data_IF_082197988410
#
_entry.id   IF_082197988410
#
_cell.length_a   1.000
_cell.length_b   1.000
_cell.length_c   1.000
_cell.angle_alpha   90.00
_cell.angle_beta   90.00
_cell.angle_gamma   90.00
#
_symmetry.space_group_name_H-M   'P 1'
#
loop_
_entity.id
_entity.type
_entity.pdbx_description
1 polymer ?
#
# COMPACT_ATOMS: atom_id res chain seq x y z
N UNK A 1 12.35 -30.10 -7.32
CA UNK A 1 11.85 -28.72 -7.78
C UNK A 1 11.42 -28.42 -6.61
N UNK A 2 11.47 -27.00 -5.90
CA UNK A 2 10.41 -26.18 -5.08
C UNK A 2 8.99 -26.56 -4.98
N UNK A 3 8.26 -26.76 -3.70
CA UNK A 3 6.95 -27.00 -3.80
C UNK A 3 6.77 -25.39 -3.80
N UNK A 4 5.70 -25.13 -5.25
CA UNK A 4 4.84 -24.15 -5.21
C UNK A 4 3.84 -23.90 -3.97
N UNK A 5 3.71 -23.01 -3.20
CA UNK A 5 2.80 -22.66 -2.29
C UNK A 5 1.58 -21.45 -3.26
N UNK A 6 0.84 -22.10 -3.54
CA UNK A 6 0.01 -21.91 -4.89
C UNK A 6 -1.30 -21.10 -3.71
N UNK A 7 -1.76 -21.85 -3.03
CA UNK A 7 -3.22 -21.26 -2.43
C UNK A 7 -2.68 -20.22 -1.22
N UNK A 8 -1.46 -20.49 -0.91
CA UNK A 8 -1.31 -19.41 0.27
C UNK A 8 -0.99 -18.27 -0.60
N UNK A 9 -0.45 -18.16 -1.41
CA UNK A 9 -0.03 -17.23 -2.56
C UNK A 9 -1.21 -16.84 -3.20
N UNK A 10 -1.97 -16.94 -3.36
CA UNK A 10 -3.52 -16.50 -3.87
C UNK A 10 -4.01 -15.83 -3.08
N UNK A 11 -4.32 -16.90 -1.61
CA UNK A 11 -5.20 -16.34 -0.47
C UNK A 11 -4.64 -14.60 -0.09
N UNK A 12 -3.04 -14.59 0.41
CA UNK A 12 -2.71 -13.80 0.83
C UNK A 12 -2.97 -12.55 -0.18
N UNK A 13 -2.51 -13.09 -1.86
CA UNK A 13 -2.68 -11.56 -2.42
C UNK A 13 -3.86 -11.37 -2.81
N UNK A 14 -5.34 -12.34 -2.76
CA UNK A 14 -6.61 -11.81 -2.92
C UNK A 14 -6.89 -10.82 -1.80
N UNK A 15 -6.26 -11.33 -0.20
CA UNK A 15 -6.83 -10.38 0.82
C UNK A 15 -5.68 -8.90 0.91
N UNK A 16 -4.96 -9.00 0.42
CA UNK A 16 -3.99 -7.67 0.31
C UNK A 16 -4.86 -6.38 -0.70
N UNK A 17 -5.60 -7.37 -2.49
CA UNK A 17 -6.01 -6.54 -3.34
C UNK A 17 -7.26 -6.11 -2.70
N UNK A 18 -8.17 -6.55 -1.90
CA UNK A 18 -8.92 -6.69 -1.69
C UNK A 18 -9.20 -5.61 -0.59
N UNK A 19 -8.45 -4.69 0.43
CA UNK A 19 -7.68 -3.81 0.72
C UNK A 19 -8.11 -2.44 -0.07
N UNK A 20 -7.34 -2.26 -1.19
CA UNK A 20 -7.82 -1.59 -2.50
C UNK A 20 -8.79 -0.97 -2.78
N UNK A 21 -9.52 -1.38 -3.01
CA UNK A 21 -11.19 -1.17 -3.74
C UNK A 21 -11.89 -0.77 -2.31
N UNK A 22 -11.46 -1.83 -1.08
CA UNK A 22 -12.61 -1.59 0.20
C UNK A 22 -11.77 -0.32 0.64
N UNK A 23 -10.52 0.41 0.50
CA UNK A 23 -10.73 1.54 1.10
C UNK A 23 -10.95 2.50 0.66
N UNK A 24 -10.54 2.58 -1.18
CA UNK A 24 -11.26 3.73 -1.77
C UNK A 24 -12.69 3.79 -1.73
N UNK A 25 -13.42 2.54 -1.44
CA UNK A 25 -15.19 2.42 -0.81
C UNK A 25 -15.38 3.46 0.18
N UNK A 26 -14.44 2.79 1.50
CA UNK A 26 -14.78 3.56 2.68
C UNK A 26 -14.38 5.09 2.50
N UNK A 27 -13.13 5.70 1.91
CA UNK A 27 -13.60 6.88 1.62
C UNK A 27 -14.40 7.26 0.89
N UNK A 28 -14.86 6.98 -0.17
CA UNK A 28 -16.15 7.54 -1.00
C UNK A 28 -17.30 7.59 -0.28
N UNK A 29 -17.43 6.70 0.40
CA UNK A 29 -18.52 6.42 1.49
C UNK A 29 -18.39 7.60 2.77
N UNK A 30 -17.46 7.71 3.45
CA UNK A 30 -17.20 8.54 4.29
C UNK A 30 -17.32 10.18 3.93
N UNK A 31 -16.62 10.64 2.34
CA UNK A 31 -16.91 12.24 1.86
C UNK A 31 -18.23 12.24 1.99
N UNK A 32 -19.06 11.33 1.23
CA UNK A 32 -20.30 11.56 1.14
C UNK A 32 -21.61 11.64 2.13
N UNK A 33 -20.99 10.88 3.53
CA UNK A 33 -22.49 11.04 3.94
C UNK A 33 -22.05 11.50 5.69
N UNK A 34 -20.25 11.84 5.36
CA UNK A 34 -20.39 13.01 6.82
C UNK A 34 -20.08 14.18 6.57
N UNK A 35 -20.47 14.95 7.64
CA UNK A 35 -19.74 16.67 7.43
C UNK A 35 -18.30 16.34 7.20
N UNK A 36 -17.92 17.63 6.59
CA UNK A 36 -16.78 17.79 6.60
C UNK A 36 -15.46 17.88 7.70
N UNK A 37 -16.00 18.27 9.17
CA UNK A 37 -15.74 18.24 10.24
C UNK A 37 -15.63 17.08 10.82
N UNK A 38 -16.67 15.97 10.30
CA UNK A 38 -16.92 15.04 11.37
C UNK A 38 -16.17 13.60 10.24
N UNK A 39 -15.52 13.77 9.30
CA UNK A 39 -14.73 13.45 8.47
C UNK A 39 -13.39 13.66 9.01
N UNK A 40 -12.83 14.77 8.75
CA UNK A 40 -11.86 15.08 9.99
C UNK A 40 -11.76 14.30 10.92
N UNK A 41 -12.38 14.89 11.81
CA UNK A 41 -12.02 14.09 12.98
C UNK A 41 -11.89 12.44 13.19
N UNK A 42 -12.79 11.88 12.08
CA UNK A 42 -12.94 10.41 12.05
C UNK A 42 -11.48 9.96 11.28
N UNK A 43 -11.35 10.66 10.35
CA UNK A 43 -10.12 10.60 9.84
C UNK A 43 -8.30 10.37 10.81
N UNK A 44 -8.51 11.44 11.91
CA UNK A 44 -7.49 11.90 12.96
C UNK A 44 -7.89 9.86 13.80
N UNK A 45 -8.94 9.76 14.10
CA UNK A 45 -9.16 8.92 15.25
C UNK A 45 -8.79 7.53 14.19
N UNK A 46 -9.39 7.48 13.35
CA UNK A 46 -8.48 6.30 12.56
C UNK A 46 -7.22 6.06 12.47
N UNK A 47 -6.25 7.47 12.08
CA UNK A 47 -4.76 7.39 11.81
C UNK A 47 -4.53 7.04 13.53
N UNK A 48 -4.96 7.40 14.52
CA UNK A 48 -4.93 6.59 15.92
C UNK A 48 -4.82 5.74 16.12
N UNK A 49 -5.93 5.16 15.62
CA UNK A 49 -6.18 3.78 16.18
C UNK A 49 -5.25 2.96 15.08
N UNK A 50 -4.74 3.40 13.76
CA UNK A 50 -3.96 2.46 13.04
C UNK A 50 -2.50 2.46 13.47
N UNK A 51 -2.01 3.17 14.45
CA UNK A 51 -0.86 3.41 14.95
C UNK A 51 -1.02 2.92 16.00
N UNK A 52 -2.19 2.74 17.46
CA UNK A 52 -2.40 1.64 18.60
C UNK A 52 -2.57 0.28 18.09
N UNK A 53 -2.82 -0.13 16.83
CA UNK A 53 -2.79 -1.71 16.34
C UNK A 53 -1.50 -1.71 15.72
N UNK A 54 -0.49 -0.90 15.28
CA UNK A 54 1.20 -1.18 14.93
C UNK A 54 1.58 -1.68 15.90
N UNK A 55 1.39 -0.75 17.54
CA UNK A 55 2.03 -0.86 18.66
C UNK A 55 1.74 -1.99 19.17
N UNK A 56 0.57 -2.51 19.64
CA UNK A 56 0.14 -3.56 20.18
C UNK A 56 0.47 -4.94 19.57
N UNK A 57 0.73 -4.57 17.85
CA UNK A 57 1.14 -5.97 16.94
C UNK A 57 2.17 -6.46 17.79
N UNK A 58 3.55 -5.44 18.42
CA UNK A 58 4.54 -5.76 18.68
C UNK A 58 4.84 -6.64 19.66
N UNK A 59 3.18 -6.77 20.53
CA UNK A 59 3.67 -7.54 21.55
C UNK A 59 3.10 -8.80 21.09
N UNK A 60 2.09 -9.06 20.00
CA UNK A 60 1.07 -10.11 19.80
C UNK A 60 1.85 -11.29 19.40
N UNK A 61 2.05 -12.59 19.69
CA UNK A 61 2.39 -13.54 19.47
C UNK A 61 2.06 -14.60 18.00
N UNK A 62 3.07 -14.45 17.29
CA UNK A 62 3.27 -15.34 15.73
C UNK A 62 3.09 -14.34 14.74
N UNK A 63 4.20 -14.69 13.98
CA UNK A 63 4.60 -14.11 12.74
C UNK A 63 3.40 -13.26 11.49
N UNK A 64 2.40 -13.97 11.39
CA UNK A 64 1.27 -13.61 10.78
C UNK A 64 0.40 -13.00 10.97
N UNK A 65 0.17 -13.06 12.36
CA UNK A 65 -0.81 -11.86 13.25
C UNK A 65 -0.10 -10.92 13.37
N UNK A 66 1.67 -10.28 13.93
CA UNK A 66 2.07 -9.46 13.07
C UNK A 66 2.25 -8.81 12.45
N UNK A 67 2.20 -9.83 11.16
CA UNK A 67 2.07 -8.72 9.77
C UNK A 67 0.76 -8.56 9.42
N UNK A 68 -0.37 -8.94 10.22
CA UNK A 68 -1.84 -8.21 10.04
C UNK A 68 -1.89 -6.95 10.94
N UNK A 69 -1.67 -7.40 11.60
CA UNK A 69 -1.55 -5.85 13.06
C UNK A 69 -0.38 -4.88 11.84
N UNK A 70 0.12 -5.09 11.72
CA UNK A 70 1.32 -4.30 10.43
C UNK A 70 0.22 -3.42 9.30
N UNK A 71 0.05 -4.57 8.91
CA UNK A 71 -0.72 -4.42 7.09
C UNK A 71 -1.80 -3.51 7.82
N UNK A 72 -3.19 -3.60 8.61
CA UNK A 72 -4.50 -2.92 8.81
C UNK A 72 -3.72 -1.38 9.48
N UNK A 73 -3.40 -1.94 10.56
CA UNK A 73 -2.82 -0.23 11.15
C UNK A 73 -2.11 0.49 10.20
N UNK A 74 -1.16 -0.06 9.24
CA UNK A 74 -0.85 0.89 8.26
C UNK A 74 -1.81 1.10 7.44
N UNK A 75 -2.60 0.49 6.58
CA UNK A 75 -3.72 0.88 6.38
C UNK A 75 -4.45 1.87 6.65
N UNK A 76 -4.78 1.84 7.95
CA UNK A 76 -5.69 2.76 8.93
C UNK A 76 -4.74 4.31 8.93
N UNK A 77 -3.22 4.14 9.27
CA UNK A 77 -2.40 5.16 9.65
C UNK A 77 -2.57 6.36 7.93
N UNK A 78 -2.13 5.25 7.38
CA UNK A 78 -1.98 5.99 5.72
C UNK A 78 -3.26 6.91 5.05
N UNK A 79 -4.54 6.08 5.31
CA UNK A 79 -5.68 6.80 4.93
C UNK A 79 -6.00 7.68 5.98
N UNK A 80 -6.15 7.53 7.08
CA UNK A 80 -6.21 8.57 8.11
C UNK A 80 -5.34 9.91 8.21
N UNK A 81 -3.98 9.21 8.57
CA UNK A 81 -2.87 11.19 8.84
C UNK A 81 -2.31 11.20 7.86
N UNK A 82 -2.53 10.11 6.82
CA UNK A 82 -1.28 10.77 5.43
C UNK A 82 -2.70 11.16 4.28
N UNK A 83 -3.56 10.69 3.80
CA UNK A 83 -4.66 11.47 2.94
C UNK A 83 -5.53 12.28 3.56
N UNK A 84 -6.39 11.75 4.54
CA UNK A 84 -7.10 12.93 5.01
C UNK A 84 -6.83 13.70 5.58
N UNK A 85 -5.80 14.02 6.27
CA UNK A 85 -4.71 14.82 6.59
C UNK A 85 -4.27 15.76 5.74
N UNK A 86 -3.89 15.52 4.53
CA UNK A 86 -3.26 16.23 3.64
C UNK A 86 -4.83 16.69 2.56
N UNK A 87 -5.91 16.11 2.66
CA UNK A 87 -7.17 16.23 2.68
C UNK A 87 -7.92 17.84 3.07
N UNK A 88 -7.80 17.62 4.53
CA UNK A 88 -7.97 18.40 5.37
C UNK A 88 -7.09 19.69 5.35
N UNK A 89 -5.70 19.74 5.18
CA UNK A 89 -5.32 20.83 4.78
C UNK A 89 -5.45 21.52 3.33
N UNK A 90 -5.58 21.11 2.71
CA UNK A 90 -5.83 21.21 0.94
C UNK A 90 -7.18 21.84 1.34
N UNK A 91 -8.62 21.68 2.16
CA UNK A 91 -9.44 22.31 1.88
C UNK A 91 -9.37 23.52 2.66
N UNK A 92 -8.29 23.40 3.95
CA UNK A 92 -8.07 24.76 4.73
C UNK A 92 -7.28 25.70 4.28
N UNK A 93 -6.92 25.35 3.38
CA UNK A 93 -5.92 26.53 2.77
C UNK A 93 -6.52 27.25 1.55
N UNK A 94 -7.71 26.01 0.81
CA UNK A 94 -8.35 26.69 -0.46
C UNK A 94 -7.62 26.22 -2.13
N UNK A 95 -6.09 25.07 -1.89
CA UNK A 95 -6.22 24.37 -2.78
C UNK A 95 -7.17 23.77 -3.89
N UNK A 96 -6.69 24.36 -4.64
CA UNK A 96 -7.33 23.96 -5.88
C UNK A 96 -7.35 22.52 -6.67
N UNK A 97 -8.32 21.60 -7.25
CA UNK A 97 -8.32 20.21 -7.49
C UNK A 97 -7.76 20.90 -9.19
N UNK A 98 -7.00 19.54 -9.19
CA UNK A 98 -6.53 20.07 -11.03
C UNK A 98 -7.74 19.37 -11.71
N UNK A 99 -8.10 20.18 -12.62
CA UNK A 99 -9.31 20.22 -13.48
C UNK A 99 -9.13 19.92 -14.94
N UNK A 100 -9.09 18.99 -15.47
CA UNK A 100 -9.46 18.81 -16.97
C UNK A 100 -10.87 18.95 -17.45
N UNK A 101 -11.09 19.55 -18.93
CA UNK A 101 -12.46 19.82 -19.27
C UNK A 101 -13.12 19.89 -18.24
N UNK A 102 -12.93 20.56 -17.82
CA UNK A 102 -14.39 20.41 -16.45
C UNK A 102 -14.44 19.49 -15.53
N UNK A 103 -13.64 18.78 -15.11
CA UNK A 103 -13.52 17.25 -14.69
C UNK A 103 -12.88 17.34 -13.76
N UNK A 104 -12.76 17.09 -12.31
CA UNK A 104 -11.45 17.00 -11.40
C UNK A 104 -11.05 15.77 -11.43
N UNK A 105 -9.70 15.51 -12.17
CA UNK A 105 -8.59 14.80 -12.67
C UNK A 105 -7.88 13.87 -11.45
N UNK A 106 -7.63 14.93 -10.51
CA UNK A 106 -6.65 14.94 -9.53
C UNK A 106 -6.89 15.45 -8.00
N UNK A 107 -7.58 15.19 -7.05
CA UNK A 107 -8.08 15.92 -5.84
C UNK A 107 -6.94 16.47 -5.32
N UNK A 108 -7.32 17.54 -4.45
CA UNK A 108 -6.30 18.60 -3.59
C UNK A 108 -5.03 18.28 -2.82
N UNK A 109 -5.91 16.74 -2.16
CA UNK A 109 -5.08 16.22 -0.95
C UNK A 109 -3.75 15.62 -1.77
N UNK A 110 -3.55 14.82 -3.14
CA UNK A 110 -2.40 14.03 -4.16
C UNK A 110 -1.85 15.00 -4.64
N UNK A 111 -2.14 16.71 -5.06
CA UNK A 111 -1.32 17.74 -5.39
C UNK A 111 -0.40 17.76 -4.10
N UNK A 112 -0.28 17.22 -3.34
CA UNK A 112 0.55 18.06 -1.87
C UNK A 112 1.40 16.92 -1.64
N UNK A 113 1.21 15.75 -2.24
CA UNK A 113 2.48 14.37 -1.80
C UNK A 113 3.43 15.17 -2.86
N UNK A 114 3.89 15.23 -4.04
CA UNK A 114 4.81 15.49 -4.64
C UNK A 114 6.01 16.68 -3.72
N UNK A 115 5.51 17.28 -2.84
CA UNK A 115 6.08 18.34 -1.87
C UNK A 115 6.64 17.50 -0.71
N UNK A 116 6.34 16.26 -0.15
CA UNK A 116 6.75 15.18 0.37
C UNK A 116 8.02 14.83 -0.34
N UNK A 117 8.91 14.49 -1.36
CA UNK A 117 9.46 14.36 -2.30
C UNK A 117 10.61 14.07 -1.04
N UNK A 118 11.35 15.21 -0.58
CA UNK A 118 12.07 15.43 0.64
C UNK A 118 12.32 14.54 1.95
N UNK A 119 11.38 14.51 1.78
CA UNK A 119 11.06 13.61 3.41
C UNK A 119 10.94 11.99 3.28
N UNK A 120 10.75 12.04 1.88
CA UNK A 120 10.82 10.61 1.36
C UNK A 120 12.16 10.64 1.29
N UNK A 121 12.81 10.84 0.70
CA UNK A 121 14.39 10.99 0.24
C UNK A 121 15.32 10.69 1.46
N UNK A 122 14.83 11.73 2.55
CA UNK A 122 15.68 11.67 3.83
C UNK A 122 15.23 10.01 4.39
N UNK A 123 14.32 9.41 4.30
CA UNK A 123 13.81 8.05 5.09
C UNK A 123 14.83 7.33 4.49
N UNK A 124 14.42 7.36 3.08
CA UNK A 124 15.60 6.53 2.01
C UNK A 124 16.71 6.18 2.61
N UNK A 125 17.17 7.41 2.25
CA UNK A 125 19.06 7.35 2.65
C UNK A 125 19.21 6.61 4.25
N UNK A 126 18.09 6.82 4.80
CA UNK A 126 18.44 5.75 6.13
C UNK A 126 18.40 4.34 5.48
N UNK A 127 17.04 4.14 5.02
CA UNK A 127 17.34 2.49 4.44
C UNK A 127 18.19 2.28 3.97
N UNK A 128 18.75 2.79 3.14
CA UNK A 128 19.75 2.56 2.04
C UNK A 128 21.16 2.00 2.74
N UNK A 129 21.42 3.27 3.59
CA UNK A 129 22.61 3.38 4.09
C UNK A 129 22.83 2.65 6.19
N UNK A 130 22.25 2.94 6.39
CA UNK A 130 21.88 2.48 7.62
C UNK A 130 21.44 1.26 8.43
N UNK A 131 20.53 0.51 6.97
CA UNK A 131 19.77 -1.16 7.65
C UNK A 131 20.30 -2.11 6.97
N UNK A 132 20.21 -3.00 7.82
CA UNK A 132 20.47 -4.25 7.01
C UNK A 132 18.68 -4.79 6.74
N UNK A 133 17.82 -4.83 5.47
CA UNK A 133 16.92 -4.95 4.97
C UNK A 133 16.42 -6.24 4.69
N UNK A 134 14.93 -6.38 5.09
CA UNK A 134 14.92 -8.11 4.85
C UNK A 134 13.71 -7.59 3.03
N UNK A 135 13.93 -6.31 2.96
CA UNK A 135 13.23 -5.42 1.38
C UNK A 135 14.23 -5.89 0.32
N UNK A 136 13.89 -7.18 -0.64
CA UNK A 136 14.54 -7.38 -2.18
C UNK A 136 14.65 -5.92 -3.01
N UNK A 137 14.15 -4.81 -3.05
CA UNK A 137 14.57 -3.88 -3.49
C UNK A 137 15.42 -3.23 -2.88
N UNK A 138 15.30 -2.83 -1.70
CA UNK A 138 16.93 -1.99 -0.73
C UNK A 138 18.03 -2.76 -0.85
N UNK A 139 17.90 -4.24 -0.80
CA UNK A 139 18.96 -4.97 -0.71
C UNK A 139 19.57 -5.23 -2.33
N UNK A 140 19.09 -4.83 -2.98
CA UNK A 140 19.45 -4.51 -4.81
C UNK A 140 19.62 -3.04 -4.84
N UNK A 141 19.27 -2.33 -4.61
CA UNK A 141 20.12 -0.81 -4.31
C UNK A 141 21.14 -0.92 -3.60
N UNK A 142 21.12 -1.89 -2.32
CA UNK A 142 22.83 -1.55 -1.46
C UNK A 142 23.58 -2.33 -2.55
N UNK A 143 23.39 -3.37 -2.96
CA UNK A 143 24.44 -4.42 -3.90
C UNK A 143 24.90 -3.51 -5.28
N UNK A 144 23.93 -2.50 -5.77
CA UNK A 144 24.17 -1.74 -7.08
C UNK A 144 25.35 -0.97 -6.34
N UNK A 145 25.05 -0.27 -5.12
CA UNK A 145 25.77 1.17 -5.09
C UNK A 145 27.18 0.41 -4.27
N UNK A 146 27.17 -0.19 -2.98
CA UNK A 146 27.86 -0.65 -2.30
C UNK A 146 28.98 -1.37 -2.19
N UNK A 147 28.30 -2.59 -3.58
CA UNK A 147 29.10 -3.76 -4.10
C UNK A 147 29.93 -4.69 -2.96
N UNK A 148 31.29 -4.60 -2.84
CA UNK A 148 31.66 -5.25 -1.59
C UNK A 148 31.73 -4.61 -0.48
N UNK A 149 31.36 -3.50 0.07
CA UNK A 149 31.72 -2.67 1.13
C UNK A 149 30.25 -2.93 1.66
N UNK A 150 29.20 -3.41 0.96
CA UNK A 150 27.89 -3.93 1.57
C UNK A 150 27.54 -4.13 3.06
N UNK A 151 28.52 -4.83 3.91
CA UNK A 151 28.78 -5.54 5.22
C UNK A 151 29.20 -4.89 6.23
N UNK A 152 30.09 -3.70 5.23
CA UNK A 152 30.99 -2.66 5.89
C UNK A 152 29.70 -1.17 6.08
N UNK A 153 28.60 -0.98 5.74
CA UNK A 153 27.88 0.31 5.61
C UNK A 153 26.47 -0.17 6.25
N UNK A 154 26.06 -1.21 6.03
CA UNK A 154 24.80 -1.54 6.31
C UNK A 154 25.05 -2.55 7.15
N UNK A 155 25.83 -2.58 8.39
CA UNK A 155 26.21 -3.94 8.70
C UNK A 155 25.04 -4.79 9.91
N UNK A 156 24.41 -3.62 10.34
CA UNK A 156 23.41 -3.83 11.41
C UNK A 156 22.12 -3.85 10.74
N UNK A 157 21.29 -5.14 11.06
CA UNK A 157 19.76 -5.06 10.88
C UNK A 157 19.11 -4.36 12.05
N UNK A 158 18.25 -3.40 12.05
CA UNK A 158 16.72 -2.94 13.14
C UNK A 158 16.66 -4.30 13.77
N UNK A 159 16.64 -4.26 14.95
CA UNK A 159 15.40 -4.60 15.61
C UNK A 159 14.01 -5.22 15.27
N UNK A 160 14.10 -6.61 15.28
CA UNK A 160 13.06 -6.95 14.26
C UNK A 160 11.58 -7.29 14.96
N UNK A 161 11.04 -6.61 14.52
CA UNK A 161 9.36 -6.46 15.19
C UNK A 161 8.52 -6.02 14.02
N UNK A 162 7.93 -7.66 13.50
CA UNK A 162 7.14 -8.60 12.41
C UNK A 162 5.88 -7.17 11.79
N UNK A 163 5.51 -6.85 12.63
CA UNK A 163 4.43 -5.55 12.82
C UNK A 163 5.03 -4.08 12.28
N UNK A 164 6.14 -3.61 13.23
CA UNK A 164 6.80 -2.24 12.59
C UNK A 164 6.96 -2.82 11.17
N UNK A 165 7.62 -3.58 11.15
CA UNK A 165 8.51 -3.53 9.72
C UNK A 165 7.33 -3.72 8.60
N UNK A 166 6.04 -4.60 9.11
CA UNK A 166 4.96 -4.64 7.58
C UNK A 166 4.88 -3.14 7.40
N UNK A 167 3.90 -2.32 8.74
CA UNK A 167 3.86 -0.86 8.25
C UNK A 167 4.71 -0.14 7.80
N UNK A 168 6.08 -0.18 7.64
CA UNK A 168 7.26 0.54 7.43
C UNK A 168 7.00 -0.40 5.97
N UNK A 169 7.43 -1.34 5.68
CA UNK A 169 7.41 -1.34 4.16
C UNK A 169 5.65 -1.01 3.23
N UNK A 170 5.10 -1.73 3.98
CA UNK A 170 3.75 -0.68 3.51
C UNK A 170 4.13 0.56 3.25
N UNK A 171 3.89 1.62 4.18
CA UNK A 171 3.94 3.00 3.90
C UNK A 171 4.97 3.37 2.88
N UNK A 172 5.92 3.08 2.89
CA UNK A 172 7.18 2.89 2.28
C UNK A 172 6.60 2.99 0.59
N UNK A 173 6.34 1.84 0.19
CA UNK A 173 5.94 1.25 -1.07
C UNK A 173 4.77 1.66 -1.41
N UNK A 174 3.42 2.35 -0.42
CA UNK A 174 2.54 3.34 -0.88
C UNK A 174 2.76 4.77 -1.20
N UNK A 175 3.99 5.32 -0.37
CA UNK A 175 4.41 6.47 -0.88
C UNK A 175 5.44 6.52 -2.04
N UNK A 176 6.06 5.66 -2.01
CA UNK A 176 6.72 5.39 -3.06
C UNK A 176 6.01 5.60 -4.56
N UNK A 177 5.31 4.61 -4.78
CA UNK A 177 3.80 4.65 -5.87
C UNK A 177 3.10 5.68 -5.98
N UNK A 178 2.87 6.39 -5.06
CA UNK A 178 2.33 7.54 -4.94
C UNK A 178 3.17 8.83 -5.82
N UNK A 179 4.26 9.18 -5.00
CA UNK A 179 4.85 10.05 -5.90
C UNK A 179 5.66 9.55 -6.96
N UNK A 180 5.57 8.32 -7.32
CA UNK A 180 5.98 7.84 -8.95
C UNK A 180 4.45 8.30 -9.89
N UNK A 181 3.53 7.97 -9.61
CA UNK A 181 2.10 8.16 -10.20
C UNK A 181 2.40 9.93 -10.29
N UNK A 182 1.96 10.48 -9.02
CA UNK A 182 2.07 11.95 -9.13
C UNK A 182 2.90 12.97 -10.00
N UNK A 183 4.09 12.50 -10.33
CA UNK A 183 4.82 13.01 -11.26
C UNK A 183 4.95 12.75 -12.68
N UNK A 184 4.19 11.40 -12.88
CA UNK A 184 3.70 10.81 -14.11
C UNK A 184 3.11 11.49 -14.21
N UNK A 185 1.77 12.02 -13.29
CA UNK A 185 0.66 13.13 -13.72
C UNK A 185 0.71 14.19 -13.93
N UNK A 186 1.76 14.53 -13.19
CA UNK A 186 2.02 16.53 -13.15
C UNK A 186 2.17 16.23 -15.03
N UNK A 187 2.01 17.19 -15.44
CA UNK A 187 1.71 18.17 -16.97
C UNK A 187 3.21 18.97 -17.23
N UNK A 188 3.65 19.36 -16.05
CA UNK A 188 5.31 20.10 -16.40
C UNK A 188 6.07 18.93 -16.56
N UNK A 189 5.94 17.93 -16.40
CA UNK A 189 6.96 16.61 -16.02
C UNK A 189 6.46 15.95 -17.41
N UNK A 190 5.63 15.12 -17.13
CA UNK A 190 5.69 14.27 -18.30
C UNK A 190 3.67 14.33 -18.99
N UNK A 191 2.78 14.14 -18.11
CA UNK A 191 1.60 14.75 -18.39
C UNK A 191 0.92 13.01 -18.54
N UNK A 192 -0.20 13.23 -17.70
CA UNK A 192 -1.33 11.28 -17.81
C UNK A 192 -1.64 10.78 -19.19
N UNK A 193 -1.32 11.28 -20.13
CA UNK A 193 -1.74 10.93 -21.66
C UNK A 193 -0.07 10.59 -22.34
N UNK A 194 0.82 10.94 -21.93
CA UNK A 194 2.12 10.73 -22.30
C UNK A 194 2.68 8.99 -22.24
N UNK A 195 3.18 8.84 -23.42
CA UNK A 195 3.40 7.50 -23.62
C UNK A 195 4.95 7.04 -22.01
N UNK A 196 5.08 7.63 -22.09
CA UNK A 196 6.49 7.62 -20.68
C UNK A 196 5.22 7.24 -19.50
N UNK A 197 3.96 7.53 -19.24
CA UNK A 197 2.93 7.55 -17.73
C UNK A 197 2.68 5.73 -18.34
N UNK A 198 2.14 5.46 -19.85
CA UNK A 198 1.80 4.01 -19.99
C UNK A 198 2.64 3.34 -20.12
N UNK A 199 4.25 3.53 -20.59
CA UNK A 199 5.16 2.82 -20.29
C UNK A 199 5.91 2.39 -18.78
N UNK A 200 6.04 3.32 -18.08
CA UNK A 200 5.66 3.02 -16.21
C UNK A 200 4.69 2.33 -16.01
N UNK A 201 3.49 2.01 -16.51
CA UNK A 201 2.14 1.28 -16.46
C UNK A 201 2.30 0.04 -16.66
N UNK A 202 2.89 -0.24 -17.85
CA UNK A 202 3.28 -1.23 -18.00
C UNK A 202 4.58 -2.21 -17.81
N UNK A 203 5.61 -1.57 -17.11
CA UNK A 203 6.42 -1.93 -16.27
C UNK A 203 6.47 -2.62 -15.11
N UNK A 204 5.32 -1.96 -14.52
CA UNK A 204 4.85 -1.62 -13.17
C UNK A 204 3.80 -3.14 -13.24
N UNK A 205 3.07 -3.45 -14.27
CA UNK A 205 2.68 -4.42 -14.55
C UNK A 205 3.19 -5.89 -14.67
N UNK A 206 4.31 -5.78 -15.48
CA UNK A 206 5.15 -7.19 -15.78
C UNK A 206 6.20 -6.74 -14.37
N UNK A 207 6.15 -6.41 -13.50
CA UNK A 207 7.26 -6.57 -11.89
C UNK A 207 6.24 -7.08 -11.23
N UNK A 208 5.38 -6.53 -11.06
CA UNK A 208 4.26 -7.62 -10.51
C UNK A 208 4.18 -9.00 -10.72
N UNK A 209 4.05 -9.35 -11.99
CA UNK A 209 4.23 -10.84 -12.55
C UNK A 209 5.22 -11.20 -11.48
N UNK A 210 6.65 -10.60 -11.79
CA UNK A 210 7.80 -11.06 -11.11
C UNK A 210 8.00 -11.45 -9.74
N UNK A 211 7.42 -10.49 -9.23
CA UNK A 211 7.07 -10.44 -7.47
C UNK A 211 5.76 -11.58 -6.94
N UNK A 212 4.93 -11.68 -7.82
CA UNK A 212 3.92 -12.45 -7.54
C UNK A 212 4.61 -13.95 -7.81
N UNK A 213 5.40 -14.38 -8.98
CA UNK A 213 6.39 -15.43 -9.18
C UNK A 213 7.29 -15.82 -7.86
N UNK A 214 7.90 -15.12 -7.79
CA UNK A 214 8.75 -15.20 -6.15
C UNK A 214 7.91 -15.26 -5.08
N UNK A 215 6.78 -14.82 -4.91
CA UNK A 215 5.92 -14.90 -3.44
C UNK A 215 5.39 -16.37 -3.76
N UNK A 216 5.05 -16.71 -4.61
CA UNK A 216 4.71 -18.11 -4.94
C UNK A 216 5.51 -19.29 -4.13
N UNK A 217 6.96 -19.13 -4.23
CA UNK A 217 7.68 -19.73 -3.80
C UNK A 217 8.41 -19.46 -1.65
N UNK A 218 7.22 -18.45 -1.36
CA UNK A 218 7.38 -18.30 0.11
C UNK A 218 6.30 -19.71 0.94
N UNK A 219 6.83 -19.81 1.86
CA UNK A 219 6.06 -21.05 2.69
C UNK A 219 5.32 -20.51 3.77
N UNK A 220 6.01 -19.21 4.35
CA UNK A 220 5.18 -19.48 5.56
C UNK A 220 4.35 -17.72 5.24
N UNK A 221 2.86 -17.75 6.00
CA UNK A 221 2.11 -16.71 5.50
C UNK A 221 2.33 -15.28 6.15
N UNK A 222 2.93 -15.00 6.89
CA UNK A 222 3.37 -13.42 7.43
C UNK A 222 4.55 -13.33 6.31
N UNK A 223 5.40 -13.91 5.29
CA UNK A 223 6.16 -13.31 4.29
C UNK A 223 5.55 -13.41 3.33
N UNK A 224 4.89 -14.09 2.82
CA UNK A 224 3.86 -14.21 1.62
C UNK A 224 2.70 -13.14 2.05
N UNK A 225 2.06 -12.80 2.87
CA UNK A 225 1.59 -11.26 2.61
C UNK A 225 2.48 -10.10 2.98
N UNK A 226 3.66 -10.19 3.49
CA UNK A 226 4.26 -9.17 3.13
C UNK A 226 4.71 -9.14 1.87
N UNK A 227 5.28 -9.98 0.87
CA UNK A 227 5.04 -9.91 -1.12
C UNK A 227 3.98 -9.66 -1.08
N UNK A 228 2.85 -9.82 -0.55
CA UNK A 228 1.30 -9.84 -1.79
C UNK A 228 0.89 -8.30 -1.60
N UNK A 229 1.54 -7.16 -0.33
CA UNK A 229 1.44 -6.43 -0.34
C UNK A 229 2.73 -5.11 -1.39
N UNK A 230 3.48 -5.80 -1.54
CA UNK A 230 4.42 -5.67 -2.72
C UNK A 230 3.71 -5.27 -3.91
N UNK A 231 3.33 -6.87 -4.17
CA UNK A 231 2.77 -7.10 -5.26
C UNK A 231 1.65 -6.66 -6.18
N UNK A 232 0.48 -6.03 -5.01
CA UNK A 232 -0.72 -5.37 -5.04
C UNK A 232 -0.36 -3.66 -4.93
N UNK A 233 0.37 -3.19 -4.21
CA UNK A 233 0.51 -2.02 -4.70
C UNK A 233 1.20 -1.47 -6.04
N UNK A 234 2.30 -2.35 -6.25
CA UNK A 234 2.95 -2.50 -7.88
C UNK A 234 1.93 -2.95 -8.97
N UNK A 235 1.24 -3.52 -8.64
CA UNK A 235 0.31 -4.34 -9.78
C UNK A 235 -1.12 -3.00 -9.77
N UNK A 236 -1.33 -2.33 -8.78
CA UNK A 236 -2.59 -1.33 -8.37
C UNK A 236 -2.37 -0.26 -9.40
N UNK A 237 -0.54 0.43 -9.70
CA UNK A 237 -0.33 1.10 -10.63
C UNK A 237 -0.90 1.31 -11.59
N UNK A 238 -1.10 0.42 -12.26
CA UNK A 238 -1.61 0.37 -13.94
C UNK A 238 -2.88 0.30 -14.00
N UNK A 239 -3.97 -0.29 -12.84
CA UNK A 239 -5.11 0.00 -12.56
C UNK A 239 -5.76 1.68 -12.25
N UNK A 240 -4.87 2.46 -11.39
CA UNK A 240 -4.71 3.64 -11.33
C UNK A 240 -4.73 4.54 -12.91
N UNK A 241 -3.78 4.12 -13.72
CA UNK A 241 -3.43 4.65 -15.17
C UNK A 241 -4.28 4.31 -15.88
N UNK A 242 -5.16 3.02 -15.77
CA UNK A 242 -5.56 2.95 -16.67
C UNK A 242 -7.55 3.53 -16.02
N UNK A 243 -7.49 3.38 -14.66
CA UNK A 243 -8.73 4.72 -14.41
C UNK A 243 -9.02 5.78 -15.23
N UNK A 244 -7.54 6.04 -15.08
CA UNK A 244 -7.40 8.08 -15.22
C UNK A 244 -7.82 7.91 -17.00
N UNK A 245 -7.38 6.69 -17.33
CA UNK A 245 -7.81 7.11 -18.78
C UNK A 245 -9.54 6.29 -19.45
N UNK A 246 -10.17 6.63 -18.29
CA UNK A 246 -11.04 6.28 -18.69
C UNK A 246 -11.82 4.93 -19.22
N UNK A 247 -10.37 3.91 -19.38
CA UNK A 247 -10.51 2.70 -19.77
C UNK A 247 -11.74 1.50 -18.99
N UNK A 248 -11.85 1.89 -17.93
CA UNK A 248 -12.81 0.68 -17.13
C UNK A 248 -13.60 1.74 -16.17
N UNK A 249 -15.01 1.75 -15.61
CA UNK A 249 -15.56 2.18 -14.38
C UNK A 249 -15.40 1.60 -13.37
N UNK A 250 -14.49 2.31 -12.08
CA UNK A 250 -14.46 2.07 -11.34
C UNK A 250 -15.06 1.91 -10.39
N UNK A 251 -15.62 0.92 -9.80
CA UNK A 251 -16.47 -0.02 -8.98
C UNK A 251 -16.51 0.15 -7.72
N UNK A 252 -15.18 0.69 -7.19
CA UNK A 252 -15.12 0.92 -5.48
C UNK A 252 -15.28 2.73 -6.05
N UNK A 253 -15.28 3.64 -6.99
CA UNK A 253 -15.67 5.31 -6.96
C UNK A 253 -17.00 5.68 -6.73
N UNK A 254 -17.96 4.37 -6.98
CA UNK A 254 -19.37 4.76 -6.70
C UNK A 254 -19.98 3.21 -5.97
N UNK A 255 -19.83 3.35 -4.90
CA UNK A 255 -20.30 2.40 -4.21
C UNK A 255 -21.65 2.01 -3.89
N UNK A 256 -22.17 3.47 -3.79
CA UNK A 256 -23.39 3.30 -3.90
C UNK A 256 -24.18 2.16 -5.33
N UNK A 257 -24.18 2.58 -6.59
CA UNK A 257 -24.48 1.80 -7.24
C UNK A 257 -23.80 0.92 -7.67
N UNK A 258 -22.88 0.61 -6.86
CA UNK A 258 -22.50 -1.14 -6.90
C UNK A 258 -22.12 -1.65 -6.07
N UNK A 259 -23.34 -1.63 -5.17
CA UNK A 259 -23.64 -2.33 -3.97
C UNK A 259 -23.02 -3.53 -3.29
N UNK A 260 -23.67 -4.09 -4.53
CA UNK A 260 -23.74 -6.16 -4.22
C UNK A 260 -22.25 -6.50 -4.97
N UNK A 261 -21.30 -5.53 -5.33
CA UNK A 261 -20.40 -6.17 -5.80
C UNK A 261 -19.34 -5.91 -4.99
N UNK A 262 -19.77 -4.89 -4.00
CA UNK A 262 -18.63 -3.99 -3.05
C UNK A 262 -18.84 -4.90 -2.14
N UNK A 263 -20.31 -5.81 -1.58
CA UNK A 263 -20.88 -6.60 -0.48
C UNK A 263 -20.14 -8.10 -0.80
N UNK A 264 -20.20 -8.50 -2.09
CA UNK A 264 -19.64 -9.59 -2.05
C UNK A 264 -17.80 -9.72 -1.93
N UNK A 265 -17.09 -8.75 -2.49
CA UNK A 265 -15.68 -8.20 -2.07
C UNK A 265 -15.50 -8.41 -0.70
N UNK A 266 -16.40 -7.64 0.22
CA UNK A 266 -16.30 -7.28 1.51
C UNK A 266 -16.57 -8.90 2.08
N UNK A 267 -17.15 -9.90 1.67
CA UNK A 267 -17.55 -10.71 2.17
C UNK A 267 -16.52 -11.80 1.91
N UNK A 268 -16.20 -12.13 0.59
CA UNK A 268 -14.93 -12.69 0.48
C UNK A 268 -13.76 -12.19 1.22
N UNK A 269 -13.28 -11.02 1.37
CA UNK A 269 -12.39 -10.75 2.35
C UNK A 269 -12.55 -11.18 3.46
N UNK A 270 -13.41 -11.26 4.46
CA UNK A 270 -13.73 -11.44 5.65
C UNK A 270 -13.51 -13.21 5.77
N UNK A 271 -13.84 -13.88 4.67
CA UNK A 271 -13.75 -15.47 4.86
C UNK A 271 -12.32 -15.77 4.63
N UNK A 272 -11.85 -14.99 3.69
CA UNK A 272 -10.29 -15.07 3.08
C UNK A 272 -9.70 -14.81 4.62
N UNK A 273 -9.58 -13.98 4.98
CA UNK A 273 -8.78 -13.49 6.53
C UNK A 273 -9.16 -14.42 7.18
N UNK A 274 -10.66 -14.50 7.74
CA UNK A 274 -10.90 -15.68 8.92
C UNK A 274 -10.28 -16.90 8.21
N UNK A 275 -9.94 -17.37 7.13
CA UNK A 275 -9.28 -18.66 6.74
C UNK A 275 -7.85 -18.62 6.90
N UNK A 276 -7.35 -17.19 6.66
CA UNK A 276 -5.81 -17.56 6.94
C UNK A 276 -5.29 -17.33 8.28
N UNK A 277 -6.17 -16.59 9.23
CA UNK A 277 -6.29 -16.64 10.82
C UNK A 277 -6.43 -18.29 11.43
N UNK A 278 -7.55 -19.28 10.88
CA UNK A 278 -7.23 -20.21 11.04
C UNK A 278 -6.43 -21.49 10.57
N UNK A 279 -6.26 -21.00 9.80
CA UNK A 279 -4.96 -21.96 8.94
C UNK A 279 -3.30 -21.55 9.83
N UNK A 280 -3.54 -20.23 10.15
CA UNK A 280 -2.33 -19.87 10.81
C UNK A 280 -2.34 -20.39 12.22
N UNK A 281 -3.25 -20.34 13.13
CA UNK A 281 -3.64 -21.21 14.26
C UNK A 281 -3.38 -23.00 13.88
N UNK A 282 -3.71 -23.16 13.08
CA UNK A 282 -3.80 -25.04 12.85
C UNK A 282 -2.19 -25.72 12.87
N UNK A 283 -1.37 -24.58 12.08
CA UNK A 283 0.22 -25.14 12.04
C UNK A 283 1.30 -24.75 13.63
N UNK A 284 0.27 -24.00 14.37
CA UNK A 284 0.52 -24.14 15.66
C UNK A 284 0.57 -25.05 16.74
N UNK A 285 -0.40 -26.01 16.17
CA UNK A 285 -1.00 -27.44 16.96
C UNK A 285 -0.09 -28.58 16.51
N UNK A 286 0.81 -28.55 15.46
CA UNK A 286 1.37 -29.92 14.86
C UNK A 286 2.91 -29.68 14.92
N UNK A 287 3.64 -28.67 15.29
CA UNK A 287 4.97 -28.32 15.82
C UNK A 287 5.07 -28.49 17.13
#
# INVERSE_FOLDING_TARGET
>A
MKQLNWWKSIASFLVVLFTMPLGHALMMIMDKTMTPEAVHYSAFFMGLAGLIMVVIGVFVKGDTKQTLWGLFGGLLFWTGWIEFLFQYYATRWGTQPEMENGEVVTRPEYLILPATFGMWMMIMVLYIFSTKNGCNFINWWQRVLFRSRKNEIAARPMTHHTSIVTFMELNMILWTSYLLLMFCYDKNFLGDHHPVTSVVAAACLIGSFFIFRKQLRLSTWGANIRMAIATVVVFWVPVEVLGRLDFFKEIWIEPEKYTTQMICILVAFVALLVYIMIAARKKKTHE
#
